data_IF_675490357574
#
_entry.id   IF_675490357574
#
_cell.length_a   1.000
_cell.length_b   1.000
_cell.length_c   1.000
_cell.angle_alpha   90.00
_cell.angle_beta   90.00
_cell.angle_gamma   90.00
#
_symmetry.space_group_name_H-M   'P 1'
#
loop_
_entity.id
_entity.type
_entity.pdbx_description
1 polymer ?
#
# COMPACT_ATOMS: atom_id res chain seq x y z
N UNK A 1 38.11 -19.62 -22.93
CA UNK A 1 37.42 -20.24 -21.78
C UNK A 1 36.98 -19.32 -20.35
N UNK A 2 36.24 -18.04 -21.03
CA UNK A 2 35.66 -16.89 -20.04
C UNK A 2 34.60 -17.14 -19.36
N UNK A 3 33.92 -18.16 -19.38
CA UNK A 3 32.21 -18.62 -18.42
C UNK A 3 32.44 -18.71 -17.07
N UNK A 4 33.66 -19.62 -16.96
CA UNK A 4 33.56 -20.14 -15.66
C UNK A 4 34.20 -19.20 -14.57
N UNK A 5 34.53 -18.20 -14.59
CA UNK A 5 34.94 -17.05 -13.74
C UNK A 5 34.19 -16.53 -13.30
N UNK A 6 33.15 -15.81 -14.18
CA UNK A 6 31.75 -14.73 -14.03
C UNK A 6 31.23 -15.72 -12.75
N UNK A 7 31.19 -17.38 -13.15
CA UNK A 7 30.39 -17.90 -12.01
C UNK A 7 30.17 -17.47 -10.13
N UNK A 8 31.62 -17.32 -10.02
CA UNK A 8 32.24 -17.32 -8.40
C UNK A 8 31.42 -15.98 -8.08
N UNK A 9 31.40 -15.09 -8.41
CA UNK A 9 31.23 -13.43 -7.93
C UNK A 9 29.50 -12.68 -8.56
N UNK A 10 28.62 -13.62 -8.63
CA UNK A 10 27.49 -13.30 -9.37
C UNK A 10 26.89 -12.67 -8.45
N UNK A 11 26.68 -13.19 -6.93
CA UNK A 11 26.03 -13.17 -6.28
C UNK A 11 26.37 -11.83 -5.23
N UNK A 12 27.85 -11.09 -5.47
CA UNK A 12 28.67 -10.62 -5.00
C UNK A 12 28.48 -9.34 -5.72
N UNK A 13 28.03 -9.13 -7.70
CA UNK A 13 27.41 -8.54 -8.38
C UNK A 13 26.14 -7.90 -8.34
N UNK A 14 25.19 -9.16 -8.70
CA UNK A 14 24.18 -8.83 -8.55
C UNK A 14 23.49 -8.58 -7.61
N UNK A 15 23.39 -9.16 -6.12
CA UNK A 15 23.00 -9.12 -4.92
C UNK A 15 23.21 -8.33 -3.79
N UNK A 16 24.90 -8.88 -3.40
CA UNK A 16 25.52 -7.88 -2.28
C UNK A 16 25.83 -6.29 -2.59
N UNK A 17 25.94 -5.77 -4.11
CA UNK A 17 26.48 -4.65 -4.59
C UNK A 17 25.25 -3.70 -4.38
N UNK A 18 23.92 -4.16 -5.28
CA UNK A 18 22.81 -3.36 -5.27
C UNK A 18 22.16 -3.10 -3.49
N UNK A 19 22.16 -4.23 -2.76
CA UNK A 19 21.54 -4.40 -1.26
C UNK A 19 22.27 -3.32 -0.80
N UNK A 20 23.93 -3.40 -0.58
CA UNK A 20 25.14 -2.73 -0.38
C UNK A 20 24.97 -1.28 -0.49
N UNK A 21 24.74 -0.53 -1.56
CA UNK A 21 24.45 0.59 -2.45
C UNK A 21 23.29 1.13 -1.35
N UNK A 22 21.81 0.32 -1.58
CA UNK A 22 20.34 0.55 -0.72
C UNK A 22 20.75 1.04 0.59
N UNK A 23 21.63 -0.07 1.18
CA UNK A 23 21.61 0.04 2.53
C UNK A 23 22.60 1.34 2.67
N UNK A 24 23.81 1.63 2.53
CA UNK A 24 24.19 2.79 2.50
C UNK A 24 23.61 4.07 2.28
N UNK A 25 22.56 4.44 0.75
CA UNK A 25 21.70 5.37 0.81
C UNK A 25 21.04 5.41 2.05
N UNK A 26 20.22 4.19 2.32
CA UNK A 26 19.31 4.44 3.34
C UNK A 26 19.99 4.91 4.87
N UNK A 27 21.13 4.28 5.24
CA UNK A 27 21.51 4.69 6.71
C UNK A 27 22.28 6.41 6.75
N UNK A 28 22.81 6.60 5.33
CA UNK A 28 23.19 7.99 5.17
C UNK A 28 21.86 9.18 5.10
N UNK A 29 21.18 9.02 4.49
CA UNK A 29 20.01 9.52 4.34
C UNK A 29 19.36 9.65 5.82
N UNK A 30 18.76 8.49 6.71
CA UNK A 30 18.61 8.85 7.90
C UNK A 30 19.41 9.45 8.72
N UNK A 31 20.93 9.52 8.84
CA UNK A 31 21.56 9.94 9.61
C UNK A 31 21.77 11.39 8.74
N UNK A 32 21.39 12.03 7.59
CA UNK A 32 21.30 13.13 7.56
C UNK A 32 19.95 13.99 7.69
N UNK A 33 18.47 12.79 7.59
CA UNK A 33 17.27 13.40 8.70
C UNK A 33 17.32 13.58 9.81
N UNK A 34 17.91 12.59 10.52
CA UNK A 34 18.26 12.77 12.03
C UNK A 34 19.20 14.20 12.48
N UNK A 35 20.04 14.21 11.78
CA UNK A 35 20.82 15.52 12.13
C UNK A 35 20.30 16.71 11.52
N UNK A 36 19.29 16.86 10.75
CA UNK A 36 18.77 18.11 10.71
C UNK A 36 17.72 18.11 11.28
N UNK A 37 17.23 17.11 11.86
CA UNK A 37 15.62 17.15 13.20
C UNK A 37 16.70 17.78 14.06
N UNK A 38 17.52 17.07 14.54
CA UNK A 38 18.64 17.59 16.06
C UNK A 38 19.12 19.05 15.57
N UNK A 39 19.57 19.76 14.54
CA UNK A 39 19.66 21.23 14.15
C UNK A 39 18.01 21.98 14.32
N UNK A 40 17.35 21.44 13.71
CA UNK A 40 16.35 22.13 13.83
C UNK A 40 15.76 22.49 14.83
N UNK A 41 15.17 21.42 15.87
CA UNK A 41 15.19 21.52 17.53
C UNK A 41 16.03 22.10 18.11
N UNK A 42 17.48 22.36 17.72
CA UNK A 42 18.48 23.26 18.66
C UNK A 42 17.90 24.74 18.30
N UNK A 43 17.64 25.09 16.97
CA UNK A 43 16.99 26.59 16.62
C UNK A 43 16.24 26.67 16.60
N UNK A 44 15.40 26.30 16.87
CA UNK A 44 13.92 26.16 17.20
C UNK A 44 13.76 26.54 18.90
N UNK A 45 14.95 26.27 19.16
CA UNK A 45 15.24 26.05 21.15
C UNK A 45 15.46 27.32 21.50
N UNK A 46 16.40 28.29 20.06
CA UNK A 46 16.63 29.49 20.64
C UNK A 46 15.50 30.73 20.36
N UNK A 47 15.46 31.40 21.40
CA UNK A 47 14.25 32.73 21.20
C UNK A 47 14.82 33.82 20.07
N UNK A 48 13.84 34.04 19.23
CA UNK A 48 13.88 34.93 17.96
C UNK A 48 13.15 35.77 18.18
N UNK A 49 13.78 37.19 18.17
CA UNK A 49 13.11 38.28 18.64
C UNK A 49 12.30 38.34 19.77
N UNK A 50 12.63 38.22 20.52
CA UNK A 50 11.42 38.09 22.16
C UNK A 50 10.20 37.24 22.23
N UNK A 51 10.13 36.91 20.67
CA UNK A 51 9.03 35.56 20.91
C UNK A 51 9.50 34.48 20.64
N UNK A 52 9.07 34.12 22.55
CA UNK A 52 9.69 32.73 22.70
C UNK A 52 8.90 31.59 22.22
N UNK A 53 8.75 31.16 20.87
CA UNK A 53 8.17 30.17 20.08
C UNK A 53 7.81 28.58 21.14
N UNK A 54 8.29 28.41 22.01
CA UNK A 54 9.00 27.05 22.63
C UNK A 54 8.91 27.25 23.93
N UNK A 55 8.71 28.24 24.80
CA UNK A 55 8.63 28.58 26.01
C UNK A 55 7.63 27.66 26.93
N UNK A 56 6.51 27.57 26.20
CA UNK A 56 5.47 26.78 26.93
C UNK A 56 5.42 24.77 26.64
N UNK A 57 6.58 24.59 26.62
CA UNK A 57 6.44 22.92 27.05
C UNK A 57 7.82 22.78 28.08
N UNK A 58 7.53 23.41 28.91
CA UNK A 58 8.80 22.93 29.97
C UNK A 58 8.44 21.30 30.18
N UNK A 59 9.55 20.33 30.28
CA UNK A 59 9.71 19.26 30.58
C UNK A 59 9.42 17.87 29.13
N UNK A 60 9.80 18.10 28.16
CA UNK A 60 9.53 17.63 26.75
C UNK A 60 11.33 17.53 26.84
N UNK A 61 12.37 16.44 27.18
CA UNK A 61 13.52 16.29 26.28
C UNK A 61 13.17 15.32 25.33
N UNK A 62 13.84 16.53 24.31
CA UNK A 62 13.59 16.26 22.77
C UNK A 62 14.97 14.66 22.61
N UNK A 63 15.51 14.69 23.26
CA UNK A 63 16.45 13.54 22.97
C UNK A 63 15.80 11.79 23.68
N UNK A 64 15.15 12.35 24.82
CA UNK A 64 14.55 11.31 25.69
C UNK A 64 13.26 11.01 24.73
N UNK A 65 12.72 11.47 24.28
CA UNK A 65 11.55 11.70 23.36
C UNK A 65 11.92 11.17 22.14
N UNK A 66 12.83 11.25 21.20
CA UNK A 66 13.44 10.59 20.23
C UNK A 66 13.91 9.09 20.08
N UNK A 67 14.88 8.92 21.22
CA UNK A 67 14.94 7.67 21.83
C UNK A 67 14.10 6.60 21.94
N UNK A 68 12.90 7.26 22.78
CA UNK A 68 11.59 6.66 23.01
C UNK A 68 10.79 5.97 21.93
N UNK A 69 10.68 7.00 20.85
CA UNK A 69 9.67 6.92 19.72
C UNK A 69 10.78 6.02 18.55
N UNK A 70 11.91 5.83 18.63
CA UNK A 70 12.97 5.50 17.81
C UNK A 70 12.38 3.54 17.03
N UNK A 71 12.28 2.95 18.03
CA UNK A 71 11.30 1.48 18.38
C UNK A 71 10.11 1.72 17.46
N UNK A 72 9.19 2.60 17.51
CA UNK A 72 7.91 2.31 16.94
C UNK A 72 8.30 2.99 15.23
N UNK A 73 8.92 3.86 15.15
CA UNK A 73 9.57 4.64 13.81
C UNK A 73 10.02 3.01 13.00
N UNK A 74 10.75 2.25 13.27
CA UNK A 74 11.61 1.17 12.83
C UNK A 74 10.39 0.37 12.41
N UNK A 75 9.48 0.12 13.59
CA UNK A 75 8.45 -0.92 13.25
C UNK A 75 7.78 -0.35 12.19
N UNK A 76 7.33 0.89 12.38
CA UNK A 76 6.85 1.74 11.66
C UNK A 76 7.11 1.42 9.83
N UNK A 77 7.86 1.88 9.57
CA UNK A 77 9.21 1.65 8.40
C UNK A 77 9.06 0.20 7.87
N UNK A 78 9.36 -0.93 9.21
CA UNK A 78 9.20 -2.12 8.38
C UNK A 78 8.01 -2.27 7.73
N UNK A 79 6.60 -2.32 8.49
CA UNK A 79 5.47 -2.22 7.67
C UNK A 79 5.08 -1.89 6.46
N UNK A 80 5.21 -0.62 6.64
CA UNK A 80 5.26 0.39 4.92
C UNK A 80 5.98 -0.51 4.36
N UNK A 81 7.43 -0.95 4.37
CA UNK A 81 8.14 -1.28 3.54
C UNK A 81 7.37 -2.99 2.95
N UNK A 82 6.98 -3.72 3.93
CA UNK A 82 6.23 -4.86 3.48
C UNK A 82 5.28 -4.65 2.79
N UNK A 83 4.28 -3.46 2.85
CA UNK A 83 3.60 -3.23 1.79
C UNK A 83 3.56 -2.42 0.33
N UNK A 84 4.95 -2.22 0.30
CA UNK A 84 5.71 -1.87 -0.79
C UNK A 84 6.03 -2.98 -1.49
N UNK A 85 6.29 -3.84 -0.89
CA UNK A 85 7.00 -5.51 -1.27
C UNK A 85 5.83 -5.51 -1.98
N UNK A 86 4.29 -5.98 -1.27
CA UNK A 86 2.91 -6.60 -2.16
C UNK A 86 2.75 -5.85 -3.18
N UNK A 87 3.21 -4.33 -3.49
CA UNK A 87 2.95 -3.44 -4.26
C UNK A 87 4.32 -3.92 -5.72
N UNK A 88 5.47 -3.90 -5.29
CA UNK A 88 6.20 -4.20 -6.20
C UNK A 88 5.87 -5.61 -7.10
N UNK A 89 5.50 -6.35 -6.03
CA UNK A 89 5.38 -7.95 -6.42
C UNK A 89 3.80 -7.94 -7.56
N UNK A 90 2.83 -7.29 -7.33
CA UNK A 90 1.90 -7.46 -8.17
C UNK A 90 2.36 -6.77 -9.42
N UNK A 91 3.11 -5.39 -9.29
CA UNK A 91 3.22 -4.59 -10.75
C UNK A 91 4.59 -5.35 -11.02
N UNK A 92 5.77 -5.96 -10.69
CA UNK A 92 6.42 -7.05 -11.13
C UNK A 92 6.06 -8.32 -12.20
N UNK A 93 5.02 -8.76 -11.58
CA UNK A 93 4.74 -9.95 -12.05
C UNK A 93 3.72 -9.73 -14.11
N UNK A 94 2.85 -8.53 -13.69
CA UNK A 94 1.91 -7.90 -15.02
C UNK A 94 3.48 -7.23 -15.68
N UNK A 95 4.66 -6.78 -15.50
CA UNK A 95 5.78 -6.40 -16.16
C UNK A 95 6.54 -6.98 -16.64
N UNK A 96 6.73 -8.63 -16.22
CA UNK A 96 7.48 -9.62 -16.26
C UNK A 96 6.74 -10.50 -17.59
N UNK A 97 5.53 -9.99 -17.80
CA UNK A 97 4.81 -11.01 -19.10
C UNK A 97 4.75 -10.45 -20.02
N UNK A 98 4.11 -8.88 -19.93
CA UNK A 98 3.92 -8.05 -21.05
C UNK A 98 5.12 -7.19 -21.71
N UNK A 99 6.19 -6.74 -20.38
CA UNK A 99 7.67 -6.09 -20.79
C UNK A 99 7.10 -4.33 -21.11
N UNK A 100 5.75 -3.95 -20.75
CA UNK A 100 5.24 -2.17 -21.03
C UNK A 100 4.75 -2.19 -19.57
N UNK A 101 5.31 -0.65 -19.49
CA UNK A 101 5.01 0.09 -18.34
C UNK A 101 2.95 0.21 -17.97
N UNK A 102 3.02 -0.63 -16.94
CA UNK A 102 1.51 -0.23 -17.07
C UNK A 102 0.74 0.46 -15.59
N UNK A 103 0.86 2.00 -15.93
CA UNK A 103 0.40 3.16 -15.52
C UNK A 103 -1.02 3.09 -14.51
N UNK A 104 -2.06 1.93 -14.82
CA UNK A 104 -3.15 1.42 -13.88
C UNK A 104 -3.35 1.09 -12.53
N UNK A 105 -1.40 -0.26 -12.54
CA UNK A 105 -1.83 -0.57 -11.46
C UNK A 105 -2.01 0.22 -10.58
N UNK A 106 -1.02 1.37 -10.13
CA UNK A 106 -1.51 2.23 -8.98
C UNK A 106 -3.11 2.98 -8.81
N UNK A 107 -3.90 2.69 -9.35
CA UNK A 107 -5.27 3.09 -9.94
C UNK A 107 -5.92 1.58 -9.18
N UNK A 108 -5.39 0.69 -9.59
CA UNK A 108 -6.19 -0.74 -9.29
C UNK A 108 -5.67 -0.70 -7.24
N UNK A 109 -4.62 -0.60 -7.23
CA UNK A 109 -4.24 -0.10 -5.33
C UNK A 109 -4.76 0.71 -5.07
N UNK A 110 -5.31 1.80 -5.51
CA UNK A 110 -6.16 2.93 -4.56
C UNK A 110 -7.45 2.51 -4.71
N UNK A 111 -8.16 1.49 -6.09
CA UNK A 111 -9.28 1.52 -5.83
C UNK A 111 -9.87 -0.04 -4.64
N UNK A 112 -8.79 -0.87 -4.28
CA UNK A 112 -8.71 -1.58 -3.13
C UNK A 112 -8.30 -0.80 -1.74
N UNK A 113 -8.38 -0.25 -1.46
CA UNK A 113 -8.29 0.98 -0.52
C UNK A 113 -9.60 1.42 -0.37
N UNK A 114 -10.34 2.19 -1.39
CA UNK A 114 -11.24 1.78 -1.52
C UNK A 114 -12.39 1.11 -0.92
N UNK A 115 -12.43 0.15 -2.09
CA UNK A 115 -13.08 -1.48 -1.61
C UNK A 115 -13.21 -1.57 -0.01
N UNK A 116 -11.95 -1.74 0.36
CA UNK A 116 -11.59 -2.27 1.79
C UNK A 116 -12.55 -0.97 2.95
N UNK A 117 -12.51 0.38 2.49
CA UNK A 117 -13.34 1.08 3.10
C UNK A 117 -14.50 1.21 3.22
N UNK A 118 -15.25 0.80 2.34
CA UNK A 118 -16.96 0.62 1.54
C UNK A 118 -17.28 -1.10 2.48
N UNK A 119 -16.07 -1.79 2.10
CA UNK A 119 -16.52 -2.92 3.05
C UNK A 119 -16.51 -2.65 4.67
N UNK A 120 -15.70 -1.77 5.06
CA UNK A 120 -15.69 -1.74 6.77
C UNK A 120 -16.94 -0.44 6.80
N UNK A 121 -16.97 0.36 6.34
CA UNK A 121 -18.51 1.70 6.60
C UNK A 121 -19.43 0.53 6.49
N UNK A 122 -19.85 -0.29 5.21
CA UNK A 122 -21.03 -0.85 5.45
C UNK A 122 -21.69 -2.03 6.27
N UNK A 123 -20.01 -2.71 6.93
CA UNK A 123 -20.52 -3.63 7.87
C UNK A 123 -20.63 -2.70 9.18
N UNK A 124 -20.35 -1.14 9.25
CA UNK A 124 -20.53 -0.39 10.47
C UNK A 124 -21.80 -0.21 10.52
N UNK A 125 -22.40 0.53 8.92
CA UNK A 125 -23.75 0.74 9.00
C UNK A 125 -25.02 -0.34 9.45
N UNK A 126 -24.65 -1.97 9.26
CA UNK A 126 -25.03 -2.99 9.65
C UNK A 126 -25.26 -3.33 10.88
N UNK A 127 -24.47 -2.52 12.22
CA UNK A 127 -24.00 -2.73 13.30
C UNK A 127 -23.33 -4.36 13.33
N UNK A 128 -22.60 -4.88 12.20
CA UNK A 128 -21.89 -6.11 12.04
C UNK A 128 -20.83 -6.16 12.61
N UNK A 129 -20.29 -5.03 13.11
CA UNK A 129 -18.80 -4.98 13.59
C UNK A 129 -19.10 -5.19 15.11
N UNK A 130 -19.61 -5.06 15.54
CA UNK A 130 -19.32 -5.49 17.11
C UNK A 130 -19.80 -6.82 17.25
N UNK A 131 -20.34 -7.59 16.74
CA UNK A 131 -20.66 -8.83 16.48
C UNK A 131 -19.50 -9.88 16.44
N UNK A 132 -18.92 -9.22 14.95
CA UNK A 132 -17.43 -10.23 13.85
C UNK A 132 -16.21 -9.77 14.40
N UNK A 133 -15.65 -11.15 14.98
CA UNK A 133 -14.45 -11.05 15.06
C UNK A 133 -13.52 -10.00 14.36
N UNK A 134 -12.49 -9.04 15.06
CA UNK A 134 -11.73 -8.08 14.40
C UNK A 134 -11.05 -8.62 12.85
N UNK A 135 -10.40 -9.88 13.23
CA UNK A 135 -9.19 -10.56 11.87
C UNK A 135 -10.38 -11.33 11.19
N UNK A 136 -11.34 -11.03 11.41
CA UNK A 136 -12.72 -11.97 10.24
C UNK A 136 -12.96 -10.59 9.47
N UNK A 137 -13.24 -9.24 9.90
CA UNK A 137 -13.36 -8.45 9.07
C UNK A 137 -12.35 -7.96 8.55
N UNK A 138 -11.16 -8.07 8.84
CA UNK A 138 -9.73 -7.70 7.93
C UNK A 138 -9.38 -8.69 7.12
N UNK A 139 -9.49 -9.75 7.37
CA UNK A 139 -9.84 -10.99 5.83
C UNK A 139 -10.69 -10.65 4.83
N UNK A 140 -12.21 -10.24 5.21
CA UNK A 140 -12.87 -10.01 4.36
C UNK A 140 -12.93 -8.90 3.71
N UNK A 141 -12.14 -8.03 4.26
CA UNK A 141 -11.70 -6.95 3.44
C UNK A 141 -10.83 -7.04 2.25
N UNK A 142 -9.93 -7.84 2.82
CA UNK A 142 -8.55 -8.52 1.84
C UNK A 142 -9.05 -9.26 0.92
N UNK A 143 -10.04 -9.78 1.10
CA UNK A 143 -10.64 -11.07 0.02
C UNK A 143 -11.38 -10.33 -1.02
N UNK A 144 -12.53 -9.69 -0.41
CA UNK A 144 -13.44 -8.48 -1.05
C UNK A 144 -12.42 -7.45 -2.17
N UNK A 145 -11.60 -7.15 -1.67
CA UNK A 145 -10.84 -5.92 -2.45
C UNK A 145 -9.69 -7.05 -3.61
N UNK A 146 -9.58 -8.36 -3.30
CA UNK A 146 -8.68 -9.25 -4.15
C UNK A 146 -9.29 -9.84 -5.17
N UNK A 147 -10.77 -9.79 -4.73
CA UNK A 147 -11.58 -10.51 -5.44
C UNK A 147 -11.95 -9.01 -6.82
N UNK A 148 -12.51 -8.35 -6.22
CA UNK A 148 -12.62 -7.19 -7.15
C UNK A 148 -11.52 -6.56 -7.69
N UNK A 149 -10.51 -6.32 -7.42
CA UNK A 149 -9.07 -5.62 -7.67
C UNK A 149 -8.88 -6.80 -9.50
N UNK A 150 -8.64 -7.82 -8.84
CA UNK A 150 -8.02 -9.13 -9.70
C UNK A 150 -9.36 -8.78 -11.28
N UNK A 151 -10.72 -8.90 -10.80
CA UNK A 151 -11.46 -9.09 -11.86
C UNK A 151 -11.86 -7.39 -12.54
N UNK A 152 -11.09 -6.36 -12.16
CA UNK A 152 -11.13 -5.82 -12.52
C UNK A 152 -9.76 -5.22 -13.88
N UNK A 153 -8.64 -6.08 -12.88
CA UNK A 153 -7.62 -5.72 -13.85
C UNK A 153 -7.54 -6.73 -15.37
N UNK A 154 -8.68 -8.05 -14.79
CA UNK A 154 -8.83 -8.68 -16.06
C UNK A 154 -9.69 -8.22 -17.05
N UNK A 155 -10.80 -7.13 -16.58
CA UNK A 155 -11.51 -6.04 -17.14
C UNK A 155 -10.77 -5.60 -18.42
N UNK A 156 -9.62 -5.10 -17.64
CA UNK A 156 -8.66 -3.87 -18.14
C UNK A 156 -8.07 -4.33 -19.35
N UNK A 157 -7.44 -5.54 -18.84
CA UNK A 157 -6.60 -6.23 -20.04
C UNK A 157 -7.56 -6.48 -21.14
N UNK A 158 -8.66 -7.05 -20.76
CA UNK A 158 -9.59 -7.38 -22.24
C UNK A 158 -9.59 -6.59 -22.70
N UNK A 159 -10.55 -5.09 -22.57
CA UNK A 159 -10.47 -3.62 -22.95
C UNK A 159 -9.43 -3.28 -23.30
N UNK A 160 -8.68 -2.89 -22.31
CA UNK A 160 -7.69 -1.75 -22.93
C UNK A 160 -6.40 -2.49 -23.91
N UNK A 161 -5.88 -3.66 -22.95
CA UNK A 161 -4.38 -3.65 -23.28
C UNK A 161 -4.12 -5.38 -24.46
N UNK A 162 -5.31 -5.80 -24.81
CA UNK A 162 -5.49 -7.40 -25.46
C UNK A 162 -5.45 -6.34 -26.75
N UNK A 163 -6.38 -5.24 -27.18
CA UNK A 163 -6.15 -5.21 -28.78
C UNK A 163 -5.27 -4.35 -29.19
N UNK A 164 -4.27 -4.12 -28.29
CA UNK A 164 -3.29 -3.03 -28.40
C UNK A 164 -1.56 -3.73 -28.75
N UNK A 165 -1.71 -5.49 -28.18
CA UNK A 165 -0.53 -6.44 -28.26
C UNK A 165 0.26 -6.12 -29.43
N UNK A 166 -0.36 -5.92 -30.50
CA UNK A 166 0.52 -6.14 -32.00
C UNK A 166 0.72 -4.33 -32.23
N UNK A 167 0.28 -3.50 -31.97
CA UNK A 167 1.37 -2.17 -31.97
C UNK A 167 2.13 -1.67 -30.96
N UNK A 168 2.85 -0.50 -31.82
CA UNK A 168 4.34 -0.20 -31.12
C UNK A 168 4.23 0.48 -29.82
N UNK A 169 5.57 -0.23 -29.00
CA UNK A 169 5.51 0.19 -27.26
C UNK A 169 4.82 1.47 -26.48
N UNK A 170 4.68 2.91 -27.64
CA UNK A 170 3.92 3.91 -27.23
C UNK A 170 2.77 3.70 -26.92
N UNK A 171 1.55 2.82 -27.79
CA UNK A 171 0.73 3.02 -28.04
C UNK A 171 -0.05 2.44 -26.19
N UNK A 172 0.32 1.03 -25.78
CA UNK A 172 -0.22 0.74 -24.50
C UNK A 172 0.41 1.73 -23.31
N UNK A 173 1.07 2.14 -23.48
CA UNK A 173 1.14 3.38 -22.41
C UNK A 173 0.43 4.69 -22.53
N UNK A 174 -0.14 4.94 -23.43
CA UNK A 174 -1.23 6.05 -23.70
C UNK A 174 -2.38 5.15 -23.21
N UNK A 175 -2.60 4.04 -24.04
CA UNK A 175 -3.96 3.89 -23.24
C UNK A 175 -3.74 3.44 -21.65
N UNK A 176 -2.67 2.90 -21.44
CA UNK A 176 -2.48 2.67 -19.64
C UNK A 176 -2.85 4.17 -18.92
N UNK A 177 -2.25 5.52 -19.47
CA UNK A 177 -2.40 6.20 -18.67
C UNK A 177 -4.10 7.18 -18.88
N UNK A 178 -4.75 6.87 -19.98
CA UNK A 178 -6.11 7.08 -20.26
C UNK A 178 -7.34 6.05 -19.23
N UNK A 179 -6.80 4.72 -18.99
CA UNK A 179 -7.50 3.99 -18.15
C UNK A 179 -7.35 4.62 -16.33
N UNK A 180 -5.86 5.04 -16.75
CA UNK A 180 -5.92 5.56 -15.00
C UNK A 180 -7.21 6.62 -14.49
N UNK A 181 -6.41 7.85 -15.69
CA UNK A 181 -8.09 8.93 -15.36
C UNK A 181 -9.26 8.07 -15.17
N UNK A 182 -10.10 7.70 -16.03
CA UNK A 182 -11.21 6.74 -15.97
C UNK A 182 -11.18 6.13 -15.35
N UNK A 183 -10.18 5.15 -14.49
CA UNK A 183 -10.62 4.52 -13.14
C UNK A 183 -10.74 5.63 -11.91
N UNK A 184 -9.71 6.02 -11.70
CA UNK A 184 -9.92 7.61 -10.75
C UNK A 184 -11.09 8.26 -10.67
N UNK A 185 -12.13 8.73 -12.13
CA UNK A 185 -12.63 9.55 -12.30
C UNK A 185 -14.17 8.52 -11.93
N UNK A 186 -14.56 7.40 -12.02
CA UNK A 186 -15.44 6.37 -11.43
C UNK A 186 -15.47 6.53 -10.69
N UNK A 187 -14.03 6.69 -9.66
CA UNK A 187 -13.82 5.75 -8.46
C UNK A 187 -14.46 7.58 -7.61
N UNK A 188 -14.09 8.40 -8.20
CA UNK A 188 -14.68 10.14 -7.91
C UNK A 188 -15.97 10.17 -8.21
N UNK A 189 -16.60 9.90 -8.72
CA UNK A 189 -18.06 9.76 -9.34
C UNK A 189 -18.88 8.94 -8.37
N UNK A 190 -17.88 7.31 -8.67
CA UNK A 190 -19.40 6.36 -7.87
C UNK A 190 -19.30 7.01 -6.03
N UNK A 191 -17.91 7.62 -5.60
CA UNK A 191 -18.38 8.26 -4.34
C UNK A 191 -18.81 8.78 -3.97
N UNK A 192 -18.68 10.28 -5.09
CA UNK A 192 -20.00 11.06 -4.98
C UNK A 192 -21.32 10.79 -4.80
N UNK A 193 -21.59 10.45 -6.01
CA UNK A 193 -22.63 9.48 -6.23
C UNK A 193 -23.35 8.74 -4.81
N UNK A 194 -22.53 7.85 -4.01
CA UNK A 194 -22.66 7.00 -3.10
C UNK A 194 -22.81 7.95 -1.41
N UNK A 195 -21.68 8.84 -1.26
CA UNK A 195 -21.66 9.33 -0.13
C UNK A 195 -21.78 10.90 -0.07
N UNK A 196 -22.11 11.22 -1.36
CA UNK A 196 -22.28 12.85 -1.27
C UNK A 196 -20.68 13.42 -1.21
N UNK A 197 -19.92 12.64 -1.28
CA UNK A 197 -18.17 13.15 -1.00
C UNK A 197 -17.41 13.26 -2.01
N UNK A 198 -16.59 14.54 -2.17
CA UNK A 198 -15.70 14.31 -3.71
C UNK A 198 -14.28 13.80 -3.34
N UNK A 199 -14.01 13.86 -1.83
CA UNK A 199 -12.31 13.59 -1.42
C UNK A 199 -12.62 12.63 0.45
N UNK A 200 -12.35 11.39 0.10
CA UNK A 200 -12.29 11.33 1.29
C UNK A 200 -11.20 11.31 2.58
N UNK A 201 -11.02 12.07 3.12
CA UNK A 201 -9.97 11.85 4.74
C UNK A 201 -11.06 10.65 5.05
N UNK A 202 -9.74 9.42 5.33
CA UNK A 202 -10.16 8.96 6.77
C UNK A 202 -10.59 9.44 7.95
N UNK A 203 -11.83 8.95 8.29
CA UNK A 203 -12.46 9.68 9.21
C UNK A 203 -11.85 9.74 10.69
N UNK A 204 -10.86 10.23 11.23
CA UNK A 204 -10.65 10.49 12.65
C UNK A 204 -10.65 11.69 13.21
N UNK A 205 -11.96 11.94 13.44
CA UNK A 205 -12.11 13.25 14.32
C UNK A 205 -11.45 13.09 15.73
N UNK A 206 -10.47 14.33 15.91
CA UNK A 206 -10.13 14.55 17.09
C UNK A 206 -11.48 15.14 17.95
N UNK A 207 -11.98 14.59 18.83
CA UNK A 207 -12.80 14.60 20.01
C UNK A 207 -11.53 15.92 21.05
N UNK A 208 -11.75 17.52 20.29
CA UNK A 208 -10.81 18.40 21.09
C UNK A 208 -10.36 19.16 20.68
N UNK A 209 -10.70 19.60 19.15
CA UNK A 209 -10.66 21.01 18.18
C UNK A 209 -11.95 22.29 18.79
N UNK A 210 -11.59 23.09 19.32
CA UNK A 210 -12.70 24.18 19.39
C UNK A 210 -12.93 24.26 17.29
N UNK A 211 -14.61 24.78 17.96
CA UNK A 211 -14.81 25.09 16.19
C UNK A 211 -14.23 26.16 15.90
N UNK A 212 -12.97 26.16 14.69
CA UNK A 212 -12.73 27.26 14.42
C UNK A 212 -14.23 28.54 13.70
N UNK A 213 -13.65 29.64 13.76
CA UNK A 213 -14.63 30.72 13.84
C UNK A 213 -15.35 30.71 12.83
N UNK A 214 -15.14 30.52 11.66
CA UNK A 214 -15.66 29.74 10.05
C UNK A 214 -16.43 28.57 10.25
N UNK A 215 -16.45 27.72 11.09
CA UNK A 215 -16.90 25.96 11.24
C UNK A 215 -18.69 26.88 11.74
N UNK A 216 -19.15 28.00 12.01
CA UNK A 216 -20.28 28.78 12.74
C UNK A 216 -21.16 29.31 11.51
N UNK A 217 -20.86 29.20 10.35
CA UNK A 217 -21.42 29.74 9.63
C UNK A 217 -21.79 29.01 8.44
N UNK A 218 -21.35 27.88 8.47
CA UNK A 218 -21.34 26.26 7.00
C UNK A 218 -22.32 25.59 7.94
N UNK A 219 -23.74 25.47 7.08
CA UNK A 219 -24.30 24.55 7.49
C UNK A 219 -23.73 23.35 6.46
N UNK A 220 -22.81 22.46 8.25
CA UNK A 220 -22.27 21.78 7.86
C UNK A 220 -22.87 20.12 8.28
N UNK A 221 -23.05 19.10 7.37
CA UNK A 221 -23.55 17.82 7.19
C UNK A 221 -22.44 16.85 8.06
N UNK A 222 -21.31 17.89 8.44
CA UNK A 222 -20.51 16.75 9.45
C UNK A 222 -20.84 16.05 10.67
N UNK A 223 -21.89 16.67 11.31
CA UNK A 223 -22.42 16.22 12.05
C UNK A 223 -22.97 14.83 12.09
N UNK A 224 -23.50 14.52 11.13
CA UNK A 224 -24.48 13.27 10.91
C UNK A 224 -23.02 12.21 10.64
N UNK A 225 -21.89 12.72 10.09
CA UNK A 225 -20.60 11.94 10.17
C UNK A 225 -20.27 11.51 11.24
N UNK A 226 -20.01 12.11 12.10
CA UNK A 226 -19.53 11.96 13.42
C UNK A 226 -20.01 10.42 13.83
N UNK A 227 -21.45 10.03 13.81
CA UNK A 227 -22.04 9.19 14.21
C UNK A 227 -21.38 7.54 13.24
N UNK A 228 -20.80 7.72 11.99
CA UNK A 228 -20.46 7.16 11.13
C UNK A 228 -18.53 6.90 11.26
N UNK A 229 -18.10 8.08 12.04
CA UNK A 229 -16.71 7.94 12.39
C UNK A 229 -16.22 7.00 13.55
N UNK A 230 -17.19 6.85 14.41
CA UNK A 230 -16.58 5.78 15.10
C UNK A 230 -16.74 4.16 14.89
N UNK A 231 -17.18 3.67 13.87
CA UNK A 231 -17.28 3.22 13.47
C UNK A 231 -16.02 2.15 12.24
N UNK A 232 -15.20 3.30 12.20
CA UNK A 232 -14.04 2.67 11.03
C UNK A 232 -12.78 3.58 12.00
N UNK A 233 -12.95 3.20 12.95
CA UNK A 233 -11.53 2.86 13.92
C UNK A 233 -11.74 1.80 15.35
N UNK A 234 -12.31 0.36 15.17
CA UNK A 234 -12.97 0.10 16.08
C UNK A 234 -11.48 -0.67 17.07
N UNK A 235 -11.69 -0.48 18.69
CA UNK A 235 -10.60 -0.54 19.73
C UNK A 235 -9.85 -1.54 19.62
N UNK A 236 -9.80 -2.69 18.59
CA UNK A 236 -9.15 -3.64 18.31
C UNK A 236 -8.08 -3.07 17.65
N UNK A 237 -8.17 -2.44 16.49
CA UNK A 237 -7.26 -2.36 16.34
C UNK A 237 -5.48 -1.18 16.46
N UNK A 238 -6.40 -0.46 17.67
CA UNK A 238 -5.28 0.46 18.52
C UNK A 238 -4.92 -0.22 19.76
N UNK A 239 -5.55 -1.72 20.24
CA UNK A 239 -4.75 -2.60 20.76
C UNK A 239 -3.05 -3.15 20.65
N UNK A 240 -2.58 -2.32 21.82
CA UNK A 240 -1.12 -2.41 22.27
C UNK A 240 -0.67 -3.97 22.37
N UNK A 241 0.09 -4.43 21.47
CA UNK A 241 0.37 -5.59 22.06
C UNK A 241 2.03 -5.46 22.42
N UNK A 242 2.79 -6.47 23.67
CA UNK A 242 3.92 -6.45 23.87
C UNK A 242 4.48 -7.12 23.06
N UNK A 243 5.54 -6.72 22.16
CA UNK A 243 6.64 -7.99 21.50
C UNK A 243 7.65 -8.45 22.32
N UNK A 244 8.22 -7.48 22.89
CA UNK A 244 9.93 -8.04 23.70
C UNK A 244 9.91 -6.97 24.84
N UNK A 245 9.97 -6.83 26.02
CA UNK A 245 10.48 -6.36 26.59
C UNK A 245 8.89 -4.73 26.90
N UNK A 246 9.19 -3.73 26.91
CA UNK A 246 8.85 -2.64 26.64
C UNK A 246 8.01 -2.03 25.51
N UNK A 247 8.64 -2.94 24.79
CA UNK A 247 7.69 -2.73 23.44
C UNK A 247 7.04 -2.98 22.93
N UNK A 248 5.86 -2.15 22.45
CA UNK A 248 4.26 -1.84 22.88
C UNK A 248 4.19 -1.85 21.01
N UNK A 249 3.11 -2.77 20.29
CA UNK A 249 3.18 -2.50 18.86
C UNK A 249 1.49 -2.68 18.48
N UNK A 250 1.23 -1.96 17.68
CA UNK A 250 -0.43 -1.67 17.16
C UNK A 250 -0.61 -3.27 16.75
N UNK A 251 -1.76 -4.09 16.56
CA UNK A 251 -2.17 -5.00 16.32
C UNK A 251 -2.31 -4.93 14.66
N UNK A 252 -2.73 -3.80 14.14
CA UNK A 252 -2.10 -3.23 13.03
C UNK A 252 -1.01 -3.50 12.54
N UNK A 253 0.01 -3.27 12.82
CA UNK A 253 1.41 -3.33 12.15
C UNK A 253 1.84 -5.05 12.11
N UNK A 254 1.40 -5.84 12.71
CA UNK A 254 1.33 -7.17 13.35
C UNK A 254 0.80 -8.12 11.65
N UNK A 255 -0.58 -7.49 11.56
CA UNK A 255 -1.46 -8.21 10.92
C UNK A 255 -0.68 -7.74 9.59
N UNK A 256 -0.36 -6.75 9.04
CA UNK A 256 0.07 -5.64 7.96
C UNK A 256 1.54 -7.12 7.50
N UNK A 257 2.50 -7.41 8.61
CA UNK A 257 3.17 -7.90 8.15
C UNK A 257 3.24 -9.37 7.96
N UNK A 258 2.30 -9.97 8.09
CA UNK A 258 1.79 -11.22 8.54
C UNK A 258 0.92 -11.47 7.19
N UNK A 259 0.04 -10.44 6.68
CA UNK A 259 -0.98 -10.60 5.47
C UNK A 259 0.26 -10.59 4.14
N UNK A 260 1.31 -9.52 4.36
CA UNK A 260 2.27 -9.16 3.35
C UNK A 260 3.18 -10.55 2.89
N UNK A 261 3.86 -11.11 4.47
CA UNK A 261 4.43 -12.07 4.29
C UNK A 261 3.76 -13.61 3.35
N UNK A 262 2.48 -13.81 3.99
CA UNK A 262 1.65 -14.74 3.18
C UNK A 262 1.70 -14.41 2.14
N UNK A 263 1.00 -12.85 1.66
CA UNK A 263 0.95 -13.09 0.04
C UNK A 263 2.20 -13.05 -0.65
N UNK A 264 3.41 -12.67 -0.08
CA UNK A 264 4.93 -13.17 -0.92
C UNK A 264 4.93 -14.57 -0.98
N UNK A 265 4.84 -15.64 0.21
CA UNK A 265 5.24 -16.76 0.85
C UNK A 265 4.01 -17.66 -0.47
N UNK A 266 3.16 -17.52 -0.57
CA UNK A 266 2.05 -17.92 -1.29
C UNK A 266 2.22 -17.79 -2.65
N UNK A 267 2.24 -16.09 -3.55
CA UNK A 267 2.90 -15.60 -4.79
C UNK A 267 4.15 -16.80 -5.33
N UNK A 268 4.95 -16.64 -4.41
CA UNK A 268 6.42 -17.27 -4.60
C UNK A 268 5.84 -19.05 -5.27
N UNK A 269 5.23 -19.37 -4.25
CA UNK A 269 4.94 -20.74 -4.11
C UNK A 269 4.06 -21.11 -5.31
N UNK A 270 2.87 -20.20 -5.60
CA UNK A 270 2.20 -20.46 -6.85
C UNK A 270 2.99 -20.48 -8.30
N UNK A 271 3.74 -19.11 -8.67
CA UNK A 271 4.72 -18.80 -9.60
C UNK A 271 5.81 -20.28 -10.03
N UNK A 272 6.06 -20.97 -9.21
CA UNK A 272 7.66 -21.80 -9.14
C UNK A 272 6.68 -22.91 -8.57
N UNK A 273 5.46 -23.49 -7.78
CA UNK A 273 5.64 -24.88 -7.69
C UNK A 273 4.02 -25.27 -8.84
N UNK A 274 3.59 -24.28 -9.18
CA UNK A 274 2.30 -24.68 -10.14
C UNK A 274 2.37 -24.74 -11.64
N UNK A 275 1.56 -25.80 -12.15
CA UNK A 275 1.34 -25.58 -13.53
C UNK A 275 1.21 -24.16 -14.10
N UNK A 276 0.82 -23.76 -13.74
CA UNK A 276 0.07 -22.16 -13.64
C UNK A 276 1.36 -21.30 -14.08
N UNK A 277 1.90 -21.01 -13.04
CA UNK A 277 3.17 -20.58 -12.73
C UNK A 277 4.25 -20.49 -13.83
N UNK A 278 4.51 -21.94 -13.69
CA UNK A 278 5.49 -22.85 -15.11
C UNK A 278 5.31 -22.03 -16.83
N UNK A 279 3.75 -22.31 -16.64
CA UNK A 279 3.45 -21.34 -18.00
C UNK A 279 3.82 -19.99 -18.00
N UNK A 280 3.15 -19.10 -17.18
CA UNK A 280 3.28 -17.59 -16.47
C UNK A 280 4.99 -17.81 -17.54
N UNK A 281 5.99 -18.19 -16.37
CA UNK A 281 7.67 -17.98 -16.30
C UNK A 281 8.23 -18.41 -18.06
N UNK A 282 7.04 -19.36 -18.91
CA UNK A 282 7.55 -19.72 -20.15
C UNK A 282 7.16 -18.64 -20.83
N UNK A 283 5.89 -17.57 -20.72
CA UNK A 283 5.45 -16.32 -21.57
C UNK A 283 6.08 -15.65 -21.16
N UNK A 284 6.94 -15.46 -20.22
CA UNK A 284 7.78 -14.54 -19.73
C UNK A 284 8.97 -14.26 -20.36
N UNK A 285 9.34 -15.59 -20.74
CA UNK A 285 11.10 -15.86 -21.62
C UNK A 285 10.65 -15.62 -23.20
N UNK A 286 9.41 -16.13 -23.83
CA UNK A 286 9.76 -16.14 -25.02
C UNK A 286 8.03 -16.68 -25.39
N UNK A 287 7.32 -15.56 -25.21
CA UNK A 287 5.31 -15.83 -25.70
C UNK A 287 5.49 -16.61 -27.49
N UNK A 288 6.21 -16.65 -28.20
CA UNK A 288 6.28 -16.89 -29.30
C UNK A 288 5.87 -18.65 -29.16
N UNK A 289 7.53 -18.77 -28.90
CA UNK A 289 8.03 -20.20 -28.57
C UNK A 289 6.68 -21.06 -27.39
N UNK A 290 6.30 -20.36 -26.46
CA UNK A 290 5.32 -21.07 -25.74
C UNK A 290 4.26 -21.36 -25.95
N UNK A 291 3.41 -20.16 -27.16
CA UNK A 291 2.50 -20.47 -27.89
C UNK A 291 2.88 -22.10 -29.25
N UNK A 292 3.84 -22.21 -29.38
CA UNK A 292 4.47 -23.92 -30.30
C UNK A 292 4.27 -24.33 -29.45
N UNK A 293 4.72 -24.66 -28.07
CA UNK A 293 4.56 -25.59 -27.35
C UNK A 293 3.40 -25.58 -26.39
N UNK A 294 2.60 -25.06 -27.04
CA UNK A 294 0.77 -25.36 -26.87
C UNK A 294 0.02 -24.57 -25.58
N UNK A 295 1.41 -23.80 -24.83
CA UNK A 295 0.86 -23.24 -23.86
C UNK A 295 0.11 -22.05 -24.46
N UNK A 296 -0.95 -22.05 -23.97
CA UNK A 296 -1.98 -20.73 -23.84
C UNK A 296 -1.57 -19.00 -23.20
N UNK A 297 -0.82 -18.51 -24.28
CA UNK A 297 -0.55 -17.06 -23.90
C UNK A 297 -1.47 -16.54 -23.53
N UNK A 298 -2.61 -16.44 -23.70
CA UNK A 298 -4.20 -15.49 -23.58
C UNK A 298 -4.28 -15.62 -22.36
N UNK A 299 -4.36 -16.94 -21.79
CA UNK A 299 -4.96 -17.35 -20.14
C UNK A 299 -3.58 -17.09 -18.85
N UNK A 300 -2.47 -17.22 -19.45
CA UNK A 300 -1.32 -16.66 -19.04
C UNK A 300 -1.33 -15.54 -18.36
N UNK A 301 -1.51 -14.41 -19.46
CA UNK A 301 -1.60 -12.80 -19.32
C UNK A 301 -2.85 -12.85 -18.71
N UNK A 302 -4.07 -13.06 -19.13
CA UNK A 302 -4.92 -12.63 -18.00
C UNK A 302 -5.05 -13.08 -16.66
N UNK A 303 -4.92 -14.82 -16.35
CA UNK A 303 -4.05 -14.93 -15.08
C UNK A 303 -3.10 -13.89 -14.20
N UNK A 304 -2.15 -13.44 -15.00
CA UNK A 304 -0.88 -12.77 -14.54
C UNK A 304 -1.53 -10.97 -14.14
N UNK A 305 -2.76 -10.42 -14.51
CA UNK A 305 -3.59 -9.47 -14.34
C UNK A 305 -4.23 -10.04 -13.48
N UNK A 306 -5.02 -11.26 -13.46
CA UNK A 306 -5.86 -10.96 -11.95
C UNK A 306 -5.04 -11.75 -11.17
N UNK A 307 -3.64 -11.99 -10.83
CA UNK A 307 -3.12 -11.92 -9.36
C UNK A 307 -2.36 -10.69 -9.34
N UNK A 308 -1.79 -10.25 -10.56
CA UNK A 308 -1.52 -8.36 -9.92
C UNK A 308 -2.64 -7.68 -9.64
N UNK A 309 -3.31 -7.46 -9.95
CA UNK A 309 -4.79 -6.71 -9.48
C UNK A 309 -4.85 -7.13 -8.20
N UNK A 310 -5.48 -8.48 -8.11
CA UNK A 310 -5.64 -9.08 -6.43
C UNK A 310 -4.54 -8.58 -5.51
N UNK A 311 -3.21 -8.75 -5.99
CA UNK A 311 -1.91 -8.34 -4.68
C UNK A 311 -2.42 -6.76 -4.44
N UNK A 312 -2.39 -5.99 -5.99
CA UNK A 312 -2.14 -4.58 -5.84
C UNK A 312 -4.07 -4.36 -5.19
N UNK A 313 -5.03 -4.81 -5.56
CA UNK A 313 -6.14 -4.80 -4.47
C UNK A 313 -5.92 -4.94 -3.02
N UNK A 314 -5.35 -6.01 -2.58
CA UNK A 314 -4.89 -6.44 -1.12
C UNK A 314 -3.74 -5.16 -0.49
N UNK A 315 -3.16 -4.98 -1.19
CA UNK A 315 -2.09 -3.54 -0.63
C UNK A 315 -2.62 -2.67 -0.47
N UNK A 316 -3.67 -2.08 -0.97
CA UNK A 316 -4.13 -0.67 -1.46
C UNK A 316 -5.34 -1.09 0.09
N UNK A 317 -6.17 -2.05 0.36
CA UNK A 317 -6.60 -2.29 1.94
C UNK A 317 -5.27 -2.47 3.03
N UNK A 318 -4.57 -2.84 3.05
CA UNK A 318 -3.20 -3.13 4.14
C UNK A 318 -2.82 -1.46 4.46
N UNK A 319 -2.65 -0.81 2.96
CA UNK A 319 -2.39 0.93 3.05
C UNK A 319 -3.09 1.69 4.03
N UNK A 320 -4.34 1.16 3.23
CA UNK A 320 -5.70 2.01 4.11
C UNK A 320 -5.57 1.97 5.63
N UNK A 321 -5.63 0.66 6.04
CA UNK A 321 -5.52 0.54 7.13
C UNK A 321 -4.61 1.29 8.01
N UNK A 322 -3.73 1.36 7.57
CA UNK A 322 -2.18 1.58 8.35
C UNK A 322 -2.43 3.21 8.34
N UNK A 323 -2.33 3.86 7.35
CA UNK A 323 -2.63 5.21 7.40
C UNK A 323 -3.86 6.14 8.33
N UNK A 324 -5.36 5.04 8.70
CA UNK A 324 -5.60 5.27 9.41
C UNK A 324 -5.86 4.61 10.99
N UNK A 325 -4.16 4.44 10.75
CA UNK A 325 -3.84 4.27 12.66
C UNK A 325 -2.56 4.94 13.11
N UNK A 326 -2.35 6.27 12.21
CA UNK A 326 -0.97 7.00 12.69
C UNK A 326 -1.68 8.11 13.03
N UNK A 327 -2.30 8.33 14.49
CA UNK A 327 -2.59 9.33 15.13
C UNK A 327 -2.12 9.47 16.51
#
# INVERSE_FOLDING_TARGET
MPALQRAGNWINLYILKPIGQILVFVVVSAAIMSALALLLGAVLNTPWHGIDLLKTRKGIDLFNQVVKQLPDMLLDGISIGFVYAVIALGYTMVYGVLRFINFAHSEIFMVGGVIGFEVMTRLGEANALSTMPPLFVILLMILMAMAFCGILAVVIERIAYKPLRGAPKLVPLISAIGVSFLLTDVVRAVQALSRNVFNMPYPLDRVGNPPRIFDLISFDPITQLSKGQQFLNPPFLQTRIPLVGNLTTNMTTVIIIVSAIIMVVGLNYFVNATKLGKGIRAVSQDQTTAALMGINVNQMITLTFLLGGALGGAAGVLFGLKVANIT
#
